data_IF_046702894776
#
_entry.id   IF_046702894776
#
_cell.length_a   1.000
_cell.length_b   1.000
_cell.length_c   1.000
_cell.angle_alpha   90.00
_cell.angle_beta   90.00
_cell.angle_gamma   90.00
#
_symmetry.space_group_name_H-M   'P 1'
#
loop_
_entity.id
_entity.type
_entity.pdbx_description
1 polymer ?
#
# COMPACT_ATOMS: atom_id res chain seq x y z
N UNK A 1 0.96 -40.74 2.66
CA UNK A 1 0.95 -39.73 1.66
C UNK A 1 0.16 -38.30 2.37
N UNK A 2 1.60 -37.73 2.19
CA UNK A 2 1.72 -36.15 2.86
C UNK A 2 1.56 -35.13 1.56
N UNK A 3 -0.29 -34.24 1.45
CA UNK A 3 0.22 -33.82 0.59
C UNK A 3 0.74 -32.00 1.01
N UNK A 4 1.74 -32.32 0.03
CA UNK A 4 2.39 -31.05 0.28
C UNK A 4 1.50 -30.02 -0.11
N UNK A 5 0.49 -29.10 0.03
CA UNK A 5 0.23 -28.15 -0.60
C UNK A 5 1.38 -27.07 -1.04
N UNK A 6 2.01 -27.14 -1.81
CA UNK A 6 2.91 -26.11 -2.40
C UNK A 6 2.26 -24.78 -2.06
N UNK A 7 2.73 -23.67 -1.49
CA UNK A 7 2.05 -22.23 -1.66
C UNK A 7 2.57 -21.61 -3.04
N UNK A 8 1.44 -21.14 -3.49
CA UNK A 8 1.65 -20.98 -4.96
C UNK A 8 3.03 -19.79 -5.10
N UNK A 9 3.76 -20.17 -6.03
CA UNK A 9 5.15 -19.66 -6.19
C UNK A 9 4.76 -17.91 -5.72
N UNK A 10 4.75 -16.91 -5.30
CA UNK A 10 5.13 -15.95 -5.48
C UNK A 10 5.90 -15.77 -6.72
N UNK A 11 5.47 -15.63 -7.99
CA UNK A 11 6.49 -15.57 -9.05
C UNK A 11 6.88 -14.21 -8.54
N UNK A 12 8.33 -14.00 -9.16
CA UNK A 12 9.27 -13.04 -8.58
C UNK A 12 9.29 -11.84 -9.98
N UNK A 13 8.22 -11.75 -10.09
CA UNK A 13 7.31 -10.69 -11.27
C UNK A 13 7.32 -9.41 -10.82
N UNK A 14 8.61 -9.01 -10.48
CA UNK A 14 9.36 -7.88 -10.66
C UNK A 14 8.92 -7.21 -12.02
N UNK A 15 7.53 -7.46 -12.53
CA UNK A 15 7.31 -7.05 -13.80
C UNK A 15 6.67 -5.69 -13.67
N UNK A 16 8.07 -4.57 -14.31
CA UNK A 16 7.48 -3.11 -14.47
C UNK A 16 6.42 -3.00 -14.86
N UNK A 17 5.83 -1.96 -15.22
CA UNK A 17 4.60 -1.46 -15.61
C UNK A 17 5.10 -0.39 -16.48
N UNK A 18 4.48 -0.16 -17.46
CA UNK A 18 3.81 0.71 -18.81
C UNK A 18 3.54 2.20 -17.37
N UNK A 19 2.70 1.69 -16.82
CA UNK A 19 1.94 2.52 -15.49
C UNK A 19 2.61 3.63 -15.58
N UNK A 20 2.78 4.66 -15.16
CA UNK A 20 3.92 5.76 -14.60
C UNK A 20 2.90 6.45 -13.70
N UNK A 21 3.30 7.16 -12.60
CA UNK A 21 3.15 8.01 -11.42
C UNK A 21 3.83 9.34 -11.80
N UNK A 22 3.27 9.97 -11.35
CA UNK A 22 4.12 11.66 -11.13
C UNK A 22 5.03 11.50 -9.96
N UNK A 23 6.12 11.14 -9.68
CA UNK A 23 7.34 11.17 -8.26
C UNK A 23 6.69 12.30 -7.37
N UNK A 24 6.79 13.21 -8.20
CA UNK A 24 6.94 14.41 -7.09
C UNK A 24 5.15 14.52 -6.41
N UNK A 25 4.05 13.73 -6.79
CA UNK A 25 2.27 13.52 -6.70
C UNK A 25 2.64 12.89 -5.78
N UNK A 26 3.52 11.44 -5.92
CA UNK A 26 3.05 10.08 -4.85
C UNK A 26 3.67 10.57 -3.88
N UNK A 27 4.76 11.30 -3.70
CA UNK A 27 5.83 11.11 -2.62
C UNK A 27 4.56 12.06 -1.44
N UNK A 28 4.60 13.59 -2.22
CA UNK A 28 3.62 14.22 -1.33
C UNK A 28 2.28 13.62 -1.03
N UNK A 29 1.53 12.83 -1.54
CA UNK A 29 -0.22 12.41 -1.34
C UNK A 29 0.32 11.17 -0.35
N UNK A 30 1.44 10.36 -0.30
CA UNK A 30 1.41 9.20 0.87
C UNK A 30 2.77 9.80 2.21
N UNK A 31 3.37 10.96 1.66
CA UNK A 31 3.80 11.40 3.16
C UNK A 31 2.83 12.28 3.73
N UNK A 32 2.21 12.96 3.03
CA UNK A 32 0.51 13.64 3.58
C UNK A 32 -0.84 13.09 4.42
N UNK A 33 -0.68 11.97 3.61
CA UNK A 33 -1.92 10.37 3.92
C UNK A 33 -1.14 10.26 5.65
N UNK A 34 0.18 10.07 5.71
CA UNK A 34 0.21 9.08 6.64
C UNK A 34 0.84 9.91 7.95
N UNK A 35 1.13 11.21 7.47
CA UNK A 35 1.37 12.30 8.29
C UNK A 35 -0.50 12.75 9.21
N UNK A 36 -1.33 12.40 8.23
CA UNK A 36 -2.36 12.93 9.02
C UNK A 36 -2.87 11.94 9.50
N UNK A 37 -2.46 10.88 9.19
CA UNK A 37 -3.03 9.44 10.01
C UNK A 37 -2.87 8.72 11.04
N UNK A 38 -1.23 9.59 11.22
CA UNK A 38 -0.63 9.52 12.81
C UNK A 38 -0.89 10.40 13.60
N UNK A 39 -1.55 11.88 13.49
CA UNK A 39 -1.97 12.75 13.89
C UNK A 39 -3.21 12.42 14.47
N UNK A 40 -4.32 11.42 13.43
CA UNK A 40 -5.81 10.84 14.11
C UNK A 40 -5.61 9.47 14.76
N UNK A 41 -3.96 8.93 14.67
CA UNK A 41 -4.14 8.12 15.83
C UNK A 41 -4.67 7.41 17.10
N UNK A 42 -4.66 8.76 18.27
CA UNK A 42 -5.08 8.59 19.65
C UNK A 42 -6.21 8.16 19.22
N UNK A 43 -7.33 9.15 18.55
CA UNK A 43 -9.32 9.03 18.60
C UNK A 43 -9.45 7.65 17.84
N UNK A 44 -8.25 7.25 17.09
CA UNK A 44 -8.95 5.91 16.01
C UNK A 44 -8.66 4.70 17.35
N UNK A 45 -7.87 4.90 18.20
CA UNK A 45 -7.74 4.34 19.41
C UNK A 45 -8.49 4.13 20.09
N UNK A 46 -8.44 5.34 20.48
CA UNK A 46 -10.19 6.03 21.47
C UNK A 46 -11.44 4.96 20.75
N UNK A 47 -11.71 5.60 19.90
CA UNK A 47 -13.13 4.88 19.14
C UNK A 47 -12.76 3.04 19.19
N UNK A 48 -12.04 2.38 18.88
CA UNK A 48 -11.65 1.41 18.50
C UNK A 48 -11.63 0.53 20.07
N UNK A 49 -11.27 1.27 20.85
CA UNK A 49 -11.36 0.97 22.54
C UNK A 49 -12.86 0.95 22.67
N UNK A 50 -13.49 1.95 22.83
CA UNK A 50 -14.85 1.56 22.67
C UNK A 50 -15.42 0.45 22.13
N UNK A 51 -15.27 -0.21 20.49
CA UNK A 51 -16.08 -0.46 19.96
C UNK A 51 -16.02 -2.17 19.67
N UNK A 52 -13.81 -2.31 19.99
CA UNK A 52 -13.24 -3.27 20.06
C UNK A 52 -12.24 -3.80 20.81
N UNK A 53 -10.93 -3.89 20.57
CA UNK A 53 -9.83 -4.26 21.20
C UNK A 53 -8.76 -3.19 21.66
N UNK A 54 -8.97 -1.89 20.73
CA UNK A 54 -8.07 -0.92 21.11
C UNK A 54 -7.06 -1.11 20.17
N UNK A 55 -6.65 -1.57 19.46
CA UNK A 55 -5.08 -1.54 18.74
C UNK A 55 -5.39 -0.97 17.28
N UNK A 56 -6.47 -0.75 16.62
CA UNK A 56 -6.03 -0.59 15.66
C UNK A 56 -5.82 1.20 15.24
N UNK A 57 -5.51 2.17 15.99
CA UNK A 57 -4.86 3.26 15.69
C UNK A 57 -3.79 2.95 15.49
N UNK A 58 -3.38 2.04 15.99
CA UNK A 58 -1.48 1.69 16.46
C UNK A 58 -1.71 0.74 15.08
N UNK A 59 -2.03 -0.05 15.12
CA UNK A 59 -1.72 -0.97 13.77
C UNK A 59 -1.54 -0.05 12.51
N UNK A 60 -2.77 0.47 12.57
CA UNK A 60 -2.67 2.12 11.39
C UNK A 60 -1.63 2.86 11.32
N UNK A 61 -0.99 3.65 12.17
CA UNK A 61 0.33 3.89 12.64
C UNK A 61 1.67 3.40 12.08
N UNK A 62 1.72 2.20 12.68
CA UNK A 62 2.66 1.08 12.17
C UNK A 62 2.91 0.70 10.70
N UNK A 63 1.68 0.97 9.65
CA UNK A 63 2.01 0.99 8.86
C UNK A 63 1.91 2.21 7.71
N UNK A 64 1.59 3.29 8.64
CA UNK A 64 2.08 4.97 8.09
C UNK A 64 3.65 4.87 8.34
N UNK A 65 4.32 4.78 9.86
CA UNK A 65 5.55 4.80 10.24
C UNK A 65 6.26 3.81 8.36
N UNK A 66 6.17 2.45 9.04
CA UNK A 66 7.07 1.52 7.34
C UNK A 66 6.78 2.59 6.09
N UNK A 67 5.45 2.79 5.58
CA UNK A 67 5.53 3.67 4.40
C UNK A 67 6.54 5.28 4.14
N UNK A 68 6.55 5.41 5.55
CA UNK A 68 7.42 6.61 5.52
C UNK A 68 8.86 6.90 5.68
N UNK A 69 9.05 5.34 6.04
CA UNK A 69 10.47 4.94 5.94
C UNK A 69 10.93 4.37 5.13
N UNK A 70 10.30 3.57 4.29
CA UNK A 70 10.20 2.97 3.04
C UNK A 70 10.45 4.40 2.08
N UNK A 71 10.11 5.33 2.27
CA UNK A 71 9.78 7.00 1.37
C UNK A 71 11.24 7.47 1.57
N UNK A 72 11.69 7.42 2.70
CA UNK A 72 12.83 7.77 2.94
C UNK A 72 14.15 7.34 2.77
N UNK A 73 14.37 6.39 2.81
CA UNK A 73 15.55 5.14 2.61
C UNK A 73 15.52 5.04 1.18
N UNK A 74 14.77 6.07 0.10
CA UNK A 74 15.21 6.06 -1.35
C UNK A 74 14.28 4.49 -1.99
N UNK A 75 13.74 3.74 -1.24
CA UNK A 75 13.97 2.26 -1.84
C UNK A 75 12.16 1.95 -2.23
N UNK A 76 11.54 2.95 -1.99
CA UNK A 76 9.94 2.97 -2.88
C UNK A 76 10.50 3.70 -4.60
N UNK A 77 10.21 2.59 -5.17
CA UNK A 77 9.52 2.47 -6.34
C UNK A 77 8.86 3.88 -6.60
N UNK A 78 8.67 5.12 -7.26
CA UNK A 78 7.55 6.56 -7.21
C UNK A 78 7.68 6.71 -9.14
N UNK A 79 7.49 5.85 -10.07
CA UNK A 79 7.77 6.01 -11.41
C UNK A 79 6.97 5.02 -11.84
N UNK A 80 6.96 4.00 -11.78
CA UNK A 80 6.78 2.32 -12.02
C UNK A 80 4.98 2.59 -10.96
N UNK A 81 3.78 2.53 -11.66
CA UNK A 81 2.64 2.81 -11.06
C UNK A 81 2.25 1.54 -9.93
N UNK A 82 2.53 -0.22 -10.77
CA UNK A 82 2.46 -0.94 -10.67
C UNK A 82 3.23 -1.73 -9.26
N UNK A 83 4.58 -1.07 -9.69
CA UNK A 83 5.63 -1.69 -8.63
C UNK A 83 5.68 -1.06 -7.47
N UNK A 84 5.40 0.10 -7.60
CA UNK A 84 5.27 1.17 -5.99
C UNK A 84 4.29 0.61 -5.04
N UNK A 85 2.85 0.24 -5.89
CA UNK A 85 1.87 -0.23 -5.29
C UNK A 85 2.31 -1.68 -4.43
N UNK A 86 2.94 -2.64 -5.50
CA UNK A 86 3.26 -4.05 -4.62
C UNK A 86 4.48 -3.83 -3.61
N UNK A 87 4.99 -2.90 -3.88
CA UNK A 87 6.17 -2.51 -2.46
C UNK A 87 5.32 -2.03 -1.22
N UNK A 88 4.24 -1.63 -1.48
CA UNK A 88 3.57 -0.90 -0.52
C UNK A 88 2.64 -1.85 -0.08
N UNK A 89 2.31 -2.56 -0.66
CA UNK A 89 1.26 -3.81 0.21
C UNK A 89 1.83 -5.10 1.03
N UNK A 90 3.28 -5.19 0.31
CA UNK A 90 4.03 -5.71 1.24
C UNK A 90 4.48 -4.99 2.24
N UNK A 91 4.87 -3.66 2.32
CA UNK A 91 5.61 -3.15 3.67
C UNK A 91 3.87 -3.24 4.12
N UNK A 92 2.57 -2.95 4.07
CA UNK A 92 1.59 -2.65 4.36
C UNK A 92 0.86 -4.27 5.56
N UNK A 93 1.44 -5.24 4.44
CA UNK A 93 0.95 -6.65 5.23
C UNK A 93 1.93 -6.82 6.21
N UNK A 94 3.40 -6.55 6.24
CA UNK A 94 4.20 -6.63 7.12
C UNK A 94 4.69 -5.97 8.29
N UNK A 95 3.79 -4.60 8.19
CA UNK A 95 3.97 -3.71 9.43
C UNK A 95 2.47 -3.71 10.25
N UNK A 96 1.57 -4.12 8.92
CA UNK A 96 0.33 -4.13 9.82
C UNK A 96 -0.21 -5.09 10.48
N UNK A 97 -0.75 -5.33 11.53
CA UNK A 97 -0.83 -7.15 12.04
C UNK A 97 -2.75 -7.24 12.13
N UNK A 98 -3.67 -8.47 12.30
CA UNK A 98 -4.39 -8.22 12.53
C UNK A 98 -5.42 -8.07 10.95
N UNK A 99 -6.95 -7.91 11.33
CA UNK A 99 -7.57 -7.88 9.97
C UNK A 99 -7.83 -6.75 9.12
N UNK A 100 -7.30 -5.61 9.96
CA UNK A 100 -6.80 -4.60 9.23
C UNK A 100 -5.40 -4.35 8.30
N UNK A 101 -4.30 -5.23 8.61
CA UNK A 101 -3.45 -5.22 7.53
C UNK A 101 -3.65 -6.52 6.02
N UNK A 102 -4.22 -7.57 6.69
CA UNK A 102 -5.36 -8.35 5.55
C UNK A 102 -5.75 -7.40 4.60
N UNK A 103 -6.96 -6.66 5.10
CA UNK A 103 -7.66 -5.80 4.18
C UNK A 103 -6.92 -4.91 3.67
N UNK A 104 -6.31 -4.19 3.95
CA UNK A 104 -5.43 -3.16 2.86
C UNK A 104 -4.52 -3.55 1.84
N UNK A 105 -3.79 -4.89 2.63
CA UNK A 105 -2.96 -5.79 1.29
C UNK A 105 -4.03 -5.85 0.60
N UNK A 106 -5.53 -6.43 0.64
CA UNK A 106 -6.40 -7.28 -0.49
C UNK A 106 -6.37 -5.85 -1.21
N UNK A 107 -6.99 -5.01 -0.98
CA UNK A 107 -7.24 -3.28 -1.50
C UNK A 107 -5.96 -2.96 -2.28
N UNK A 108 -5.06 -2.79 -1.91
CA UNK A 108 -3.82 -2.38 -2.77
C UNK A 108 -3.17 -3.32 -3.72
N UNK A 109 -3.07 -4.72 -3.72
CA UNK A 109 -2.89 -5.80 -4.10
C UNK A 109 -4.32 -5.60 -5.17
N UNK A 110 -5.25 -5.30 -5.20
CA UNK A 110 -6.34 -5.13 -6.18
C UNK A 110 -6.37 -3.95 -7.02
N UNK A 111 -5.73 -2.79 -6.22
CA UNK A 111 -5.82 -1.91 -7.31
C UNK A 111 -4.62 -1.57 -8.16
N UNK A 112 -3.47 -2.50 -7.75
CA UNK A 112 -2.24 -2.60 -8.68
C UNK A 112 -2.50 -3.84 -9.72
N UNK A 113 -3.50 -4.67 -9.64
CA UNK A 113 -3.51 -5.91 -11.13
C UNK A 113 -4.82 -4.99 -11.69
N UNK A 114 -5.43 -3.95 -11.11
CA UNK A 114 -6.38 -3.36 -12.04
C UNK A 114 -5.71 -2.07 -12.86
N UNK A 115 -4.29 -1.59 -12.30
CA UNK A 115 -3.96 -0.89 -13.06
C UNK A 115 -2.74 -2.05 -14.35
N UNK A 116 -2.88 -2.42 -13.80
CA UNK A 116 -2.09 -4.02 -14.61
C UNK A 116 -2.93 -4.48 -16.07
N UNK A 117 -4.46 -4.84 -15.41
CA UNK A 117 -5.33 -5.00 -16.46
C UNK A 117 -5.57 -4.16 -17.32
N UNK A 118 -5.23 -2.61 -16.96
CA UNK A 118 -5.84 -1.66 -17.81
C UNK A 118 -4.47 -1.58 -18.55
N UNK A 119 -3.69 -1.54 -18.13
CA UNK A 119 -2.40 -1.80 -19.28
C UNK A 119 -2.03 -2.12 -20.29
N UNK A 120 -2.93 -3.62 -19.93
CA UNK A 120 -2.83 -5.05 -21.35
C UNK A 120 -3.56 -4.36 -21.75
N UNK A 121 -4.40 -3.45 -21.67
CA UNK A 121 -6.15 -3.46 -22.50
C UNK A 121 -5.66 -2.33 -23.52
N UNK A 122 -4.88 -0.97 -22.80
CA UNK A 122 -5.16 0.22 -23.46
C UNK A 122 -3.62 0.22 -23.88
N UNK A 123 -2.64 -0.19 -22.77
CA UNK A 123 -0.99 0.26 -23.40
C UNK A 123 -0.48 0.79 -22.36
N UNK A 124 0.60 1.28 -22.32
CA UNK A 124 1.30 2.02 -21.06
C UNK A 124 0.35 3.42 -21.02
N UNK A 125 0.27 3.93 -19.87
CA UNK A 125 -0.46 5.50 -19.35
C UNK A 125 0.44 5.69 -18.20
N UNK A 126 0.16 7.17 -18.65
CA UNK A 126 0.43 8.33 -17.30
C UNK A 126 -0.75 8.18 -16.09
N UNK A 127 -0.69 7.92 -15.08
CA UNK A 127 -1.96 8.31 -13.61
C UNK A 127 -1.68 10.46 -13.72
N UNK A 128 -2.46 10.51 -14.45
CA UNK A 128 -3.13 12.05 -13.76
C UNK A 128 -3.97 12.04 -13.03
N UNK A 129 -3.58 13.09 -11.63
CA UNK A 129 -3.56 13.32 -10.85
C UNK A 129 -5.57 14.10 -11.37
N UNK A 130 -6.86 14.01 -10.89
CA UNK A 130 -7.72 14.54 -11.25
C UNK A 130 -7.69 15.49 -9.75
N UNK A 131 -7.05 16.40 -9.35
CA UNK A 131 -7.77 17.29 -8.30
C UNK A 131 -7.31 17.09 -6.88
N UNK A 132 -5.61 17.81 -7.04
CA UNK A 132 -5.32 17.50 -5.56
C UNK A 132 -5.35 19.59 -5.11
N UNK A 133 -6.14 19.73 -5.18
CA UNK A 133 -6.65 21.23 -4.13
C UNK A 133 -7.88 21.30 -2.91
#
# INVERSE_FOLDING_TARGET
SSYIIEAPATSDDSATSKVKFPQGTVKAVLESGCKKLLTKEPKITLYDTVAGDGDCGETLANGAHAILDLLASSNLEVSDGVKSLTQITDVVETAMGGTSGGLYSIFISALAKSLKEKELKDGGYEVTPPILA
#
